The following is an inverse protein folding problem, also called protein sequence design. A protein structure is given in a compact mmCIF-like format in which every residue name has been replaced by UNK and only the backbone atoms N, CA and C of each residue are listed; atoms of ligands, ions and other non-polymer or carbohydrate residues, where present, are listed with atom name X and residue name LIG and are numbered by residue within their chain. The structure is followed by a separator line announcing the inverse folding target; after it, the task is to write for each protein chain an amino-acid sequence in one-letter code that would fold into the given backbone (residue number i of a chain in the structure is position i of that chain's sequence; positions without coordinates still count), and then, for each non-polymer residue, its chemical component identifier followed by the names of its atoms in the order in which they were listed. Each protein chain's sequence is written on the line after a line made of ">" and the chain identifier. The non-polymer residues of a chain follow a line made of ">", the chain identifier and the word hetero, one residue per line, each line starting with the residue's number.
data_IF_925402220953
#
_entry.id   IF_925402220953
#
_cell.length_a   1.000
_cell.length_b   1.000
_cell.length_c   1.000
_cell.angle_alpha   90.00
_cell.angle_beta   90.00
_cell.angle_gamma   90.00
#
_symmetry.space_group_name_H-M   'P 1'
#
loop_
_entity.id
_entity.type
_entity.pdbx_description
1 polymer ?
#
# COMPACT_ATOMS: atom_id res chain seq x y z
N UNK A 1 -5.75 7.52 -14.74
CA UNK A 1 -4.99 6.53 -14.13
C UNK A 1 -5.69 6.93 -12.29
N UNK A 2 -6.64 5.97 -11.79
CA UNK A 2 -7.18 6.02 -10.01
C UNK A 2 -6.74 4.97 -9.33
N UNK A 3 -6.91 5.40 -8.05
CA UNK A 3 -6.16 4.69 -6.83
C UNK A 3 -7.17 4.27 -6.04
N UNK A 4 -7.08 2.54 -5.69
CA UNK A 4 -7.73 2.67 -4.23
C UNK A 4 -7.33 3.38 -2.89
N UNK A 5 -7.82 3.96 -2.66
CA UNK A 5 -7.14 4.40 -1.13
C UNK A 5 -7.36 3.63 0.31
N UNK A 6 -6.91 3.14 0.78
CA UNK A 6 -7.60 2.34 1.94
C UNK A 6 -6.17 2.84 3.44
N UNK A 7 -6.79 2.84 4.87
CA UNK A 7 -6.52 2.90 5.84
C UNK A 7 -6.84 4.46 6.06
N UNK A 8 -8.09 4.91 5.98
CA UNK A 8 -8.34 6.36 6.39
C UNK A 8 -8.74 6.16 7.69
N UNK A 9 -8.39 7.44 8.43
CA UNK A 9 -9.36 7.07 9.74
C UNK A 9 -10.52 6.71 9.92
N UNK A 10 -11.04 7.15 10.64
CA UNK A 10 -12.22 7.04 11.33
C UNK A 10 -13.54 6.47 10.34
N UNK A 11 -13.75 4.73 9.92
CA UNK A 11 -14.53 4.45 9.11
C UNK A 11 -15.66 4.19 10.35
N UNK A 12 -17.05 4.53 9.49
CA UNK A 12 -18.17 4.02 10.63
C UNK A 12 -18.60 3.02 11.24
N UNK A 13 -17.87 1.71 10.42
CA UNK A 13 -17.70 0.37 10.42
C UNK A 13 -15.74 -0.17 10.90
N UNK A 14 -15.52 -0.20 11.91
CA UNK A 14 -14.01 -0.23 12.11
C UNK A 14 -13.74 -1.61 11.59
N UNK A 15 -14.29 -2.67 12.18
CA UNK A 15 -13.78 -3.96 12.29
C UNK A 15 -13.92 -4.40 10.90
N UNK A 16 -15.11 -4.24 10.08
CA UNK A 16 -15.93 -4.46 9.01
C UNK A 16 -14.92 -3.82 7.74
N UNK A 17 -14.37 -2.46 8.06
CA UNK A 17 -13.32 -1.66 7.37
C UNK A 17 -12.70 -2.19 7.39
N UNK A 18 -11.35 -2.70 8.34
CA UNK A 18 -10.56 -2.93 8.35
C UNK A 18 -10.49 -4.53 7.93
N UNK A 19 -10.62 -5.20 7.87
CA UNK A 19 -10.78 -6.59 7.31
C UNK A 19 -10.88 -6.57 5.77
N UNK A 20 -11.65 -5.32 5.34
CA UNK A 20 -11.76 -5.31 3.87
C UNK A 20 -10.87 -4.74 3.50
N UNK A 21 -10.38 -3.96 4.03
CA UNK A 21 -9.18 -2.78 3.66
C UNK A 21 -7.58 -3.96 3.86
N UNK A 22 -8.12 -4.75 4.52
CA UNK A 22 -6.37 -6.21 4.70
C UNK A 22 -6.86 -7.19 2.97
N UNK A 23 -8.30 -7.30 2.60
CA UNK A 23 -8.52 -7.68 1.89
C UNK A 23 -9.40 -7.16 0.33
N UNK A 24 -8.57 -6.62 -0.05
CA UNK A 24 -9.53 -5.32 -0.88
C UNK A 24 -9.62 -6.00 -2.18
N UNK A 25 -9.95 -7.27 -2.67
CA UNK A 25 -10.34 -7.77 -3.77
C UNK A 25 -11.48 -7.34 -4.46
N UNK A 26 -12.32 -7.18 -3.40
CA UNK A 26 -13.45 -6.87 -3.66
C UNK A 26 -14.15 -5.96 -4.38
N UNK A 27 -13.22 -5.07 -3.75
CA UNK A 27 -13.09 -3.40 -3.71
C UNK A 27 -12.36 -2.89 -4.61
N UNK A 28 -11.83 -3.60 -4.99
CA UNK A 28 -10.57 -3.25 -6.18
C UNK A 28 -11.44 -3.64 -7.63
N UNK A 29 -12.07 -4.89 -7.61
CA UNK A 29 -13.39 -4.82 -8.82
C UNK A 29 -14.17 -4.49 -9.03
N UNK A 30 -14.43 -4.14 -7.98
CA UNK A 30 -16.05 -3.00 -8.11
C UNK A 30 -15.91 -1.37 -8.54
N UNK A 31 -14.28 -0.84 -7.75
CA UNK A 31 -14.05 0.35 -8.25
C UNK A 31 -13.28 0.60 -9.68
N UNK A 32 -13.15 -0.74 -9.88
CA UNK A 32 -12.14 -0.80 -11.86
C UNK A 32 -11.10 0.25 -11.26
N UNK A 33 -10.37 0.21 -10.18
CA UNK A 33 -9.16 1.23 -9.59
C UNK A 33 -8.04 0.11 -10.47
N UNK A 34 -7.32 1.09 -11.28
CA UNK A 34 -5.62 0.65 -11.25
C UNK A 34 -4.65 0.09 -10.83
N UNK A 35 -4.86 0.81 -9.29
CA UNK A 35 -3.79 0.09 -8.57
C UNK A 35 -4.60 -0.01 -7.00
N UNK A 36 -3.98 -0.29 -6.11
CA UNK A 36 -4.08 -0.33 -4.63
C UNK A 36 -3.15 0.66 -3.82
N UNK A 37 -3.88 1.73 -3.37
CA UNK A 37 -2.94 2.69 -2.53
C UNK A 37 -2.97 2.04 -0.50
N UNK A 38 -2.42 1.29 0.10
CA UNK A 38 -2.70 1.17 1.55
C UNK A 38 -2.75 1.84 2.29
N UNK A 39 -2.26 2.35 3.44
CA UNK A 39 -1.57 2.72 4.66
C UNK A 39 -0.37 1.49 4.99
N UNK A 40 0.83 1.88 5.35
CA UNK A 40 1.49 0.83 5.67
C UNK A 40 0.94 0.09 6.54
N UNK A 41 0.53 0.05 7.39
CA UNK A 41 0.33 -0.65 8.85
C UNK A 41 -1.07 -1.98 8.00
N UNK A 42 -1.21 -1.66 6.79
CA UNK A 42 -2.07 -3.12 6.07
C UNK A 42 -1.69 -3.86 5.35
N UNK A 43 -0.07 -3.49 5.18
CA UNK A 43 0.46 -4.92 4.71
C UNK A 43 1.03 -6.31 5.51
N UNK A 44 -0.51 -6.46 5.79
CA UNK A 44 0.05 -7.84 6.34
C UNK A 44 -0.59 -9.01 5.53
N UNK A 45 -0.71 -10.39 6.22
CA UNK A 45 -0.67 -11.27 5.60
C UNK A 45 -0.19 -11.55 4.54
N UNK A 46 1.09 -11.25 3.88
CA UNK A 46 1.35 -11.56 2.17
C UNK A 46 0.58 -10.54 1.63
N UNK A 47 0.35 -9.36 2.04
CA UNK A 47 -0.82 -8.32 1.60
C UNK A 47 -0.09 -7.99 -0.27
N UNK A 48 1.41 -7.78 -0.31
CA UNK A 48 1.90 -7.32 -1.63
C UNK A 48 1.62 -8.61 -2.65
N UNK A 49 1.72 -9.90 -1.92
CA UNK A 49 2.06 -11.11 -2.55
C UNK A 49 0.42 -11.34 -3.47
N UNK A 50 -0.77 -11.31 -2.26
CA UNK A 50 -1.74 -11.33 -3.01
C UNK A 50 -2.54 -10.42 -3.84
N UNK A 51 -1.70 -9.10 -4.15
CA UNK A 51 -1.74 -7.75 -5.09
C UNK A 51 -1.40 -8.46 -6.77
N UNK A 52 -0.03 -8.68 -6.51
CA UNK A 52 0.73 -9.30 -7.27
C UNK A 52 -0.10 -10.55 -7.81
N UNK A 53 -0.61 -11.34 -7.60
CA UNK A 53 -1.15 -12.80 -8.10
C UNK A 53 -2.63 -11.71 -8.77
N UNK A 54 -2.72 -10.79 -8.52
CA UNK A 54 -4.21 -10.16 -9.36
C UNK A 54 -3.50 -8.83 -10.21
N UNK A 55 -2.17 -9.07 -10.50
CA UNK A 55 -1.51 -8.10 -11.26
C UNK A 55 -1.86 -6.81 -10.84
N UNK A 56 -2.34 -6.53 -9.49
CA UNK A 56 -2.43 -5.00 -8.90
C UNK A 56 -0.84 -4.22 -8.52
N UNK A 57 -0.75 -3.16 -9.05
CA UNK A 57 0.22 -2.61 -8.11
C UNK A 57 -0.21 -2.08 -6.80
N UNK A 58 1.25 -2.16 -5.92
CA UNK A 58 0.78 -1.30 -4.45
C UNK A 58 1.56 0.03 -4.34
N UNK A 59 0.83 0.76 -4.23
CA UNK A 59 1.53 2.18 -3.57
C UNK A 59 1.49 2.85 -2.19
N UNK A 60 2.43 2.51 -1.24
CA UNK A 60 2.08 2.28 0.10
C UNK A 60 2.24 4.21 0.17
N UNK A 61 1.20 4.58 1.29
CA UNK A 61 0.93 6.27 1.91
C UNK A 61 1.22 5.88 3.27
N UNK A 62 1.57 6.87 4.38
CA UNK A 62 2.47 7.63 4.23
C UNK A 62 3.67 7.05 4.81
N UNK A 63 5.12 6.97 4.09
CA UNK A 63 6.13 6.52 4.40
C UNK A 63 7.51 7.46 4.71
N UNK A 64 7.75 8.14 5.98
CA UNK A 64 8.60 8.89 6.09
C UNK A 64 9.80 8.22 6.96
N UNK A 65 9.83 8.03 7.59
CA UNK A 65 11.13 7.06 8.50
C UNK A 65 11.94 5.90 7.87
N UNK A 66 13.11 6.04 7.44
CA UNK A 66 14.03 5.63 6.82
C UNK A 66 13.75 4.01 7.04
N UNK A 67 13.73 3.40 8.56
CA UNK A 67 13.76 1.84 8.35
C UNK A 67 12.50 1.45 7.69
N UNK A 68 11.45 2.34 7.65
CA UNK A 68 10.16 1.96 6.98
C UNK A 68 10.53 2.23 5.54
N UNK A 69 11.23 3.38 5.08
CA UNK A 69 11.11 3.12 3.49
C UNK A 69 12.31 1.79 3.32
N UNK A 70 12.95 1.30 3.72
CA UNK A 70 14.02 0.21 3.11
C UNK A 70 12.99 -1.00 3.77
N UNK A 71 12.16 -0.98 4.78
CA UNK A 71 11.35 -2.06 5.00
C UNK A 71 10.14 -2.36 3.88
N UNK A 72 9.72 -1.10 3.07
CA UNK A 72 8.76 -0.57 2.15
C UNK A 72 9.23 -1.97 0.86
N UNK A 73 10.35 -1.04 0.72
CA UNK A 73 11.19 -1.37 -0.48
C UNK A 73 11.94 -2.78 -0.52
N UNK A 74 13.25 -3.35 0.55
CA UNK A 74 13.62 -4.64 0.42
C UNK A 74 12.46 -6.08 1.22
N UNK A 75 11.57 -5.25 1.80
CA UNK A 75 10.74 -6.46 2.28
C UNK A 75 9.35 -6.89 2.15
N UNK A 76 8.95 -5.60 1.54
CA UNK A 76 7.78 -6.00 1.08
C UNK A 76 7.66 -5.68 0.02
N UNK A 77 8.47 -5.10 -0.76
CA UNK A 77 8.85 -4.78 -2.22
C UNK A 77 7.37 -4.50 -2.91
N UNK A 78 7.12 -2.89 -2.40
CA UNK A 78 6.13 -2.62 -3.17
C UNK A 78 6.47 -1.90 -4.44
N UNK A 79 5.50 -1.42 -5.18
CA UNK A 79 5.57 -1.38 -6.03
C UNK A 79 6.42 0.86 -6.38
N UNK A 80 5.60 1.33 -5.51
CA UNK A 80 5.62 2.54 -5.10
C UNK A 80 5.29 2.98 -3.54
N UNK A 81 6.33 4.24 -3.47
CA UNK A 81 5.82 5.16 -1.70
C UNK A 81 5.82 5.91 -1.93
N UNK A 82 4.66 6.60 -1.48
CA UNK A 82 4.55 7.90 -1.24
C UNK A 82 4.81 8.54 0.07
N UNK A 83 6.13 9.81 -0.23
CA UNK A 83 6.76 10.00 0.86
C UNK A 83 6.81 11.59 1.24
N UNK A 84 6.72 12.19 1.90
CA UNK A 84 7.52 13.86 1.99
C UNK A 84 8.71 13.87 2.24
N UNK A 85 9.46 12.77 2.40
CA UNK A 85 11.02 12.76 1.84
C UNK A 85 11.80 12.08 1.05
N UNK A 86 11.62 12.66 -0.07
CA UNK A 86 11.67 11.61 -1.25
C UNK A 86 13.69 11.26 -1.53
N UNK A 87 14.08 12.52 -0.93
CA UNK A 87 15.72 12.20 -1.01
C UNK A 87 16.09 11.34 -0.40
N UNK A 88 15.42 10.85 1.09
CA UNK A 88 15.73 9.57 1.60
C UNK A 88 15.29 7.99 0.98
N UNK A 89 14.29 8.58 0.09
CA UNK A 89 13.98 6.97 -0.41
C UNK A 89 14.98 6.52 -1.66
N UNK A 90 15.32 7.85 -2.64
CA UNK A 90 16.63 7.92 -3.40
C UNK A 90 17.67 6.90 -3.26
N UNK A 91 18.12 7.16 -2.05
CA UNK A 91 19.90 6.20 -1.68
C UNK A 91 19.19 5.20 -1.59
N UNK A 92 18.15 4.58 -1.57
CA UNK A 92 18.26 3.14 -1.97
C UNK A 92 17.23 2.94 -2.78
N UNK A 93 17.15 4.03 -4.15
CA UNK A 93 16.68 2.92 -5.63
C UNK A 93 17.91 3.48 -6.92
N UNK A 94 19.02 4.33 -6.44
CA UNK A 94 20.07 4.73 -7.32
C UNK A 94 20.98 3.23 -7.18
N UNK A 95 21.03 2.02 -7.94
CA UNK A 95 22.16 1.41 -8.22
C UNK A 95 22.92 2.41 -9.01
#
# INVERSE_FOLDING_TARGET
>A
IAALLLGKDRPEHPLRTRLSELFPGRRLRRTKADFVSPHYRLLKFGYVWRMNLRKCSVSVWTVNEEELIKKMIFKHRVDSIVTNYPDRALKYLKK
#
